data_IF_280948744714
#
_entry.id   IF_280948744714
#
_cell.length_a   1.000
_cell.length_b   1.000
_cell.length_c   1.000
_cell.angle_alpha   90.00
_cell.angle_beta   90.00
_cell.angle_gamma   90.00
#
_symmetry.space_group_name_H-M   'P 1'
#
loop_
_entity.id
_entity.type
_entity.pdbx_description
1 polymer ?
#
# COMPACT_ATOMS: atom_id res chain seq x y z
N UNK A 1 -28.53 -4.74 2.07
CA UNK A 1 -28.13 -3.41 1.62
C UNK A 1 -27.85 -2.62 2.32
N UNK A 2 -26.95 -1.64 2.31
CA UNK A 2 -26.31 -0.32 2.99
C UNK A 2 -27.22 0.87 3.05
N UNK A 3 -27.81 2.04 3.67
CA UNK A 3 -28.48 2.62 3.80
C UNK A 3 -29.48 2.42 2.72
N UNK A 4 -30.12 1.91 2.49
CA UNK A 4 -31.45 1.65 1.38
C UNK A 4 -30.96 1.57 -0.17
N UNK A 5 -29.74 1.26 -0.32
CA UNK A 5 -29.29 0.70 -1.73
C UNK A 5 -28.56 -0.78 -1.93
N UNK A 6 -28.83 -1.49 -3.03
CA UNK A 6 -28.80 -2.49 -3.08
C UNK A 6 -27.00 -2.35 -3.33
N UNK A 7 -26.39 -3.18 -2.26
CA UNK A 7 -24.93 -3.63 -2.42
C UNK A 7 -25.19 -4.96 -3.28
N UNK A 8 -24.17 -4.67 -4.17
CA UNK A 8 -23.97 -5.29 -5.28
C UNK A 8 -22.78 -6.89 -4.81
N UNK A 9 -22.75 -8.01 -5.12
CA UNK A 9 -21.22 -8.73 -4.58
C UNK A 9 -20.38 -8.31 -5.54
N UNK A 10 -18.90 -8.22 -4.34
CA UNK A 10 -17.70 -8.02 -4.90
C UNK A 10 -16.65 -9.38 -4.19
N UNK A 11 -15.87 -9.30 -4.94
CA UNK A 11 -14.82 -10.08 -4.90
C UNK A 11 -13.49 -9.38 -4.56
N UNK A 12 -12.81 -9.24 -3.98
CA UNK A 12 -11.42 -8.56 -3.73
C UNK A 12 -9.94 -9.53 -3.50
N UNK A 13 -9.05 -9.14 -4.27
CA UNK A 13 -7.69 -9.83 -3.65
C UNK A 13 -6.83 -8.50 -3.41
N UNK A 14 -5.94 -8.35 -2.63
CA UNK A 14 -5.06 -7.60 -2.12
C UNK A 14 -3.60 -8.07 -2.17
N UNK A 15 -2.56 -7.79 -2.71
CA UNK A 15 -1.72 -8.65 -2.89
C UNK A 15 -0.58 -6.71 -2.76
N UNK A 16 0.32 -7.36 -2.17
CA UNK A 16 1.42 -5.88 -1.80
C UNK A 16 2.90 -6.44 -2.01
N UNK A 17 3.10 -5.41 -2.62
CA UNK A 17 4.14 -5.77 -2.92
C UNK A 17 5.82 -4.67 -2.79
N UNK A 18 6.75 -5.39 -2.58
CA UNK A 18 7.62 -4.45 -2.30
C UNK A 18 9.33 -4.90 -3.26
N UNK A 19 9.79 -3.98 -3.80
CA UNK A 19 11.06 -3.90 -4.43
C UNK A 19 12.29 -3.37 -3.78
N UNK A 20 13.39 -4.04 -3.33
CA UNK A 20 14.83 -3.73 -2.71
C UNK A 20 15.75 -3.71 -3.20
N UNK A 21 16.70 -2.51 -3.21
CA UNK A 21 17.56 -2.73 -3.73
C UNK A 21 18.43 -2.45 -2.37
N UNK A 22 19.68 -2.97 -2.24
CA UNK A 22 20.81 -2.38 -0.64
C UNK A 22 22.17 -2.29 -1.18
N UNK A 23 23.05 -1.83 -0.49
CA UNK A 23 24.08 -1.75 -0.61
C UNK A 23 25.07 -2.76 -0.10
N UNK A 24 26.29 -2.51 0.10
CA UNK A 24 27.20 -3.51 0.60
C UNK A 24 27.07 -3.79 2.24
N UNK A 25 26.60 -2.86 2.87
CA UNK A 25 26.03 -3.31 4.11
C UNK A 25 25.08 -2.79 4.76
N UNK A 26 24.01 -3.66 3.83
CA UNK A 26 22.85 -4.32 4.37
C UNK A 26 22.11 -3.20 4.05
N UNK A 27 22.11 -2.08 3.72
CA UNK A 27 21.45 -0.78 3.97
C UNK A 27 20.47 -0.61 2.84
N UNK A 28 18.70 -0.08 2.39
CA UNK A 28 18.47 0.10 1.48
C UNK A 28 19.20 1.26 0.87
N UNK A 29 19.21 1.15 -0.64
CA UNK A 29 19.30 2.07 -1.82
C UNK A 29 18.40 2.58 -2.11
N UNK A 30 16.88 1.92 -2.58
CA UNK A 30 15.98 1.93 -3.42
C UNK A 30 15.01 0.90 -2.77
N UNK A 31 13.82 1.59 -2.35
CA UNK A 31 12.88 1.11 -1.94
C UNK A 31 11.62 1.43 -3.42
N UNK A 32 10.94 0.70 -3.81
CA UNK A 32 9.19 1.01 -4.09
C UNK A 32 8.26 -0.41 -3.83
N UNK A 33 7.36 0.48 -3.24
CA UNK A 33 6.09 -0.20 -2.68
C UNK A 33 4.65 -0.06 -3.84
N UNK A 34 3.92 -1.16 -3.65
CA UNK A 34 2.77 -0.81 -4.49
C UNK A 34 1.84 -1.85 -4.01
N UNK A 35 0.58 -2.40 -3.80
CA UNK A 35 -0.75 -2.59 -3.99
C UNK A 35 -1.78 -2.70 -5.29
N UNK A 36 -1.56 -4.11 -5.26
CA UNK A 36 -2.79 -4.59 -6.53
C UNK A 36 -3.79 -4.80 -5.89
N UNK A 37 -5.05 -3.71 -5.44
CA UNK A 37 -6.08 -3.96 -5.00
C UNK A 37 -7.01 -4.29 -6.16
N UNK A 38 -7.45 -5.72 -5.97
CA UNK A 38 -8.09 -5.83 -7.44
C UNK A 38 -9.29 -6.54 -6.87
N UNK A 39 -10.40 -5.54 -7.77
CA UNK A 39 -11.88 -6.09 -7.55
C UNK A 39 -12.43 -7.02 -8.29
N UNK A 40 -13.62 -7.69 -8.35
CA UNK A 40 -14.57 -8.49 -9.48
C UNK A 40 -15.73 -7.88 -9.03
N UNK A 41 -16.15 -7.33 -9.88
CA UNK A 41 -17.73 -6.72 -9.99
C UNK A 41 -18.37 -7.66 -10.25
N UNK A 42 -19.64 -7.76 -9.56
CA UNK A 42 -20.90 -8.77 -10.12
C UNK A 42 -22.02 -7.92 -10.20
N UNK A 43 -23.05 -8.47 -11.03
CA UNK A 43 -24.23 -7.63 -11.48
C UNK A 43 -25.20 -8.22 -10.59
N UNK A 44 -26.58 -7.95 -10.37
CA UNK A 44 -27.61 -9.28 -9.82
C UNK A 44 -27.71 -10.35 -9.50
N UNK A 45 -27.22 -10.48 -10.83
CA UNK A 45 -27.63 -12.27 -11.23
C UNK A 45 -26.44 -13.29 -11.25
N UNK A 46 -25.23 -12.32 -10.46
CA UNK A 46 -23.86 -12.90 -10.48
C UNK A 46 -22.87 -13.29 -11.89
N UNK A 47 -23.24 -12.31 -12.36
CA UNK A 47 -22.13 -11.92 -13.67
C UNK A 47 -21.11 -10.95 -13.54
N UNK A 48 -20.12 -11.42 -13.95
CA UNK A 48 -18.82 -10.75 -13.61
C UNK A 48 -19.09 -9.55 -14.76
N UNK A 49 -19.09 -8.33 -14.30
CA UNK A 49 -19.20 -6.75 -15.34
C UNK A 49 -18.00 -6.56 -15.52
N UNK A 50 -16.75 -6.50 -15.18
CA UNK A 50 -15.72 -5.93 -15.57
C UNK A 50 -14.34 -6.79 -15.61
N UNK A 51 -15.05 -7.68 -16.80
CA UNK A 51 -13.73 -8.76 -17.25
C UNK A 51 -12.96 -8.16 -18.38
N UNK A 52 -13.47 -6.96 -18.85
CA UNK A 52 -12.23 -6.50 -20.03
C UNK A 52 -11.48 -4.81 -19.14
N UNK A 53 -11.82 -4.73 -17.72
CA UNK A 53 -11.35 -3.74 -17.27
C UNK A 53 -9.69 -3.87 -16.96
N UNK A 54 -8.75 -2.59 -17.07
CA UNK A 54 -7.63 -2.89 -16.72
C UNK A 54 -7.26 -2.64 -15.36
N UNK A 55 -6.88 -4.01 -14.51
CA UNK A 55 -7.35 -3.84 -13.49
C UNK A 55 -5.63 -3.54 -12.67
N UNK A 56 -5.47 -2.37 -12.58
CA UNK A 56 -4.20 -1.28 -12.41
C UNK A 56 -3.90 -1.54 -10.80
N UNK A 57 -2.74 -1.38 -10.49
CA UNK A 57 -2.11 -0.79 -8.84
C UNK A 57 -2.15 0.72 -8.89
N UNK A 58 -2.16 0.36 -7.45
CA UNK A 58 -2.31 1.73 -6.31
C UNK A 58 -1.55 3.16 -7.24
N UNK A 59 -0.04 2.51 -7.55
CA UNK A 59 1.03 3.39 -8.45
C UNK A 59 0.68 3.63 -9.67
N UNK A 60 0.20 2.65 -10.13
CA UNK A 60 -0.70 2.49 -12.10
C UNK A 60 -1.63 3.78 -11.84
N UNK A 61 -2.33 3.48 -11.03
CA UNK A 61 -3.48 4.85 -10.71
C UNK A 61 -3.50 6.05 -10.47
N UNK A 62 -2.77 6.23 -9.69
CA UNK A 62 -2.11 7.94 -9.24
C UNK A 62 -3.15 8.17 -8.57
N UNK A 63 -3.54 9.30 -9.20
CA UNK A 63 -4.98 10.63 -8.71
C UNK A 63 -6.23 9.81 -8.75
N UNK A 64 -6.02 8.44 -9.98
CA UNK A 64 -7.41 7.94 -10.14
C UNK A 64 -7.79 7.08 -8.82
N UNK A 65 -7.03 7.14 -8.04
CA UNK A 65 -7.12 5.56 -6.67
C UNK A 65 -8.22 6.87 -5.62
N UNK A 66 -7.98 8.22 -6.23
CA UNK A 66 -9.17 9.36 -5.70
C UNK A 66 -9.23 8.67 -4.31
N UNK A 67 -7.96 8.88 -3.04
CA UNK A 67 -7.89 8.70 -1.98
C UNK A 67 -7.44 10.40 -1.19
N UNK A 68 -7.20 11.22 -2.01
CA UNK A 68 -7.20 12.64 -1.57
C UNK A 68 -8.07 13.03 -0.95
N UNK A 69 -9.12 13.11 -0.88
CA UNK A 69 -10.27 13.53 0.00
C UNK A 69 -10.45 12.77 1.26
N UNK A 70 -9.76 11.56 1.17
CA UNK A 70 -9.91 10.72 2.59
C UNK A 70 -9.05 10.58 3.50
N UNK A 71 -7.80 10.99 2.95
CA UNK A 71 -6.46 11.48 3.59
C UNK A 71 -6.40 12.89 4.28
N UNK A 72 -6.08 12.52 5.72
CA UNK A 72 -6.23 13.91 6.43
C UNK A 72 -5.35 14.53 6.42
N UNK A 73 -4.36 14.29 5.29
CA UNK A 73 -3.30 15.22 5.24
C UNK A 73 -3.20 15.62 3.82
N UNK A 74 -4.32 15.51 2.89
CA UNK A 74 -4.63 15.74 1.40
C UNK A 74 -3.54 15.60 0.56
N UNK A 75 -2.80 13.81 0.74
CA UNK A 75 -1.80 13.24 -0.66
C UNK A 75 -2.93 12.06 -0.71
N UNK A 76 -2.18 12.08 -2.20
CA UNK A 76 -2.88 9.95 -2.68
C UNK A 76 -2.13 8.97 -2.19
N UNK A 77 -2.92 7.73 -2.08
CA UNK A 77 -1.97 7.00 -1.91
C UNK A 77 -0.35 7.10 -2.30
N UNK A 78 -0.25 7.19 -3.67
CA UNK A 78 1.21 6.95 -4.07
C UNK A 78 1.98 8.18 -3.84
N UNK A 79 1.65 8.98 -3.48
CA UNK A 79 2.41 10.07 -2.46
C UNK A 79 3.07 9.62 -1.08
N UNK A 80 1.86 8.88 -0.68
CA UNK A 80 2.18 8.50 1.10
C UNK A 80 3.02 7.01 0.44
N UNK A 81 2.92 6.39 0.05
CA UNK A 81 3.70 5.22 -0.45
C UNK A 81 5.66 5.95 -0.83
N UNK A 82 5.13 6.31 -1.64
CA UNK A 82 6.60 6.65 -2.32
C UNK A 82 7.21 7.84 -0.59
N UNK A 83 6.32 8.16 0.13
CA UNK A 83 7.16 8.98 0.93
C UNK A 83 7.53 8.05 2.07
N UNK A 84 6.85 6.53 2.70
CA UNK A 84 7.23 5.75 3.18
C UNK A 84 8.80 5.07 2.78
N UNK A 85 8.00 4.90 1.49
CA UNK A 85 9.94 4.53 0.68
C UNK A 85 10.90 5.12 0.81
N UNK A 86 10.98 6.46 0.71
CA UNK A 86 11.74 7.90 0.90
C UNK A 86 12.26 7.55 2.20
N UNK A 87 11.60 7.28 2.93
CA UNK A 87 12.01 7.16 4.63
C UNK A 87 12.66 6.03 4.94
N UNK A 88 12.32 4.53 4.45
CA UNK A 88 13.47 3.55 4.59
C UNK A 88 15.21 3.83 3.87
N UNK A 89 15.08 4.28 3.02
CA UNK A 89 16.18 4.61 2.29
C UNK A 89 17.26 4.75 3.28
N UNK A 90 18.37 4.46 3.40
CA UNK A 90 19.47 4.21 4.28
C UNK A 90 19.35 3.37 5.55
N UNK A 91 18.22 2.93 5.74
CA UNK A 91 17.96 2.03 6.74
C UNK A 91 18.14 0.76 6.67
N UNK A 92 18.16 -0.45 7.61
CA UNK A 92 18.73 -1.80 7.46
C UNK A 92 17.16 -2.45 7.81
N UNK A 93 16.62 -3.84 7.39
CA UNK A 93 15.71 -4.14 7.52
C UNK A 93 15.08 -4.23 9.10
N UNK A 94 16.08 -4.44 10.13
CA UNK A 94 15.92 -3.99 11.45
C UNK A 94 15.47 -2.53 11.96
N UNK A 95 16.13 -1.25 11.34
CA UNK A 95 15.58 -0.28 11.50
C UNK A 95 13.98 -0.02 10.78
N UNK A 96 13.63 -0.84 9.80
CA UNK A 96 12.62 -0.38 8.77
C UNK A 96 11.29 -1.03 10.21
N UNK A 97 11.73 -2.27 10.39
CA UNK A 97 10.73 -3.00 10.88
C UNK A 97 10.03 -3.21 12.26
N UNK A 98 11.20 -1.55 13.15
CA UNK A 98 10.59 -0.81 14.03
C UNK A 98 10.11 0.33 14.22
N UNK A 99 9.76 0.56 12.70
CA UNK A 99 8.80 2.12 12.58
C UNK A 99 7.40 1.88 13.77
N UNK A 100 7.42 2.94 14.72
CA UNK A 100 6.16 2.75 15.47
C UNK A 100 4.61 3.17 14.96
N UNK A 101 4.25 1.97 15.32
CA UNK A 101 2.50 1.85 14.43
C UNK A 101 1.34 1.29 16.05
N UNK A 102 0.76 2.12 15.62
CA UNK A 102 -0.69 1.60 16.49
C UNK A 102 -1.35 0.34 16.59
N UNK A 103 -1.97 0.08 17.47
CA UNK A 103 -2.90 -1.35 17.28
C UNK A 103 -3.36 -2.06 15.76
N UNK A 104 -3.80 -1.26 15.12
CA UNK A 104 -4.35 -1.12 13.55
C UNK A 104 -3.26 -0.61 12.52
N UNK A 105 -2.46 -0.73 13.10
CA UNK A 105 -0.96 -0.99 11.98
C UNK A 105 -0.52 0.59 11.18
N UNK A 106 -1.14 1.66 11.85
CA UNK A 106 -0.91 3.43 11.39
C UNK A 106 -0.24 3.79 11.85
N UNK A 107 1.10 4.29 11.56
CA UNK A 107 1.68 4.88 11.88
C UNK A 107 1.68 6.22 13.01
N UNK A 108 2.91 5.73 13.57
CA UNK A 108 2.99 6.73 15.09
C UNK A 108 4.16 7.45 14.92
N UNK A 109 5.05 7.49 14.53
CA UNK A 109 5.61 8.43 14.36
C UNK A 109 5.76 9.60 13.62
N UNK A 110 6.15 11.04 14.21
CA UNK A 110 5.98 11.87 13.82
C UNK A 110 6.35 12.42 12.45
N UNK A 111 7.78 11.77 12.14
CA UNK A 111 8.53 12.08 10.67
C UNK A 111 7.61 11.44 9.69
N UNK A 112 6.98 9.91 9.99
CA UNK A 112 6.36 9.41 8.83
C UNK A 112 4.68 10.05 8.83
N UNK A 113 4.05 10.08 10.06
CA UNK A 113 2.61 10.87 10.28
C UNK A 113 2.53 12.11 9.53
N UNK A 114 3.42 12.59 9.64
CA UNK A 114 3.70 13.87 8.44
C UNK A 114 3.42 13.64 6.93
N UNK A 115 3.83 12.39 6.29
CA UNK A 115 3.49 12.30 4.90
C UNK A 115 2.63 10.98 4.63
N UNK A 116 2.45 10.04 5.82
CA UNK A 116 2.07 8.74 5.33
C UNK A 116 0.65 8.40 6.72
N UNK A 117 -0.20 8.38 6.18
CA UNK A 117 -1.59 7.82 7.09
C UNK A 117 -1.96 6.92 6.59
N UNK A 118 -1.83 6.17 6.18
CA UNK A 118 -2.50 5.02 5.51
C UNK A 118 -1.57 3.78 6.44
N UNK A 119 -2.59 2.08 6.76
CA UNK A 119 -1.90 1.17 7.18
C UNK A 119 -0.69 0.57 6.67
N UNK A 120 0.69 0.61 7.39
CA UNK A 120 2.13 0.18 6.45
C UNK A 120 2.47 -1.03 7.48
N UNK A 121 1.68 -1.71 8.30
CA UNK A 121 2.26 -3.38 8.78
C UNK A 121 2.70 -4.21 7.66
N UNK A 122 1.71 -5.02 5.97
CA UNK A 122 1.92 -5.38 4.94
C UNK A 122 3.18 -4.94 4.52
N UNK A 123 3.29 -3.56 4.81
CA UNK A 123 4.46 -2.71 3.66
C UNK A 123 5.62 -3.37 4.35
N UNK A 124 5.46 -2.91 5.75
CA UNK A 124 6.76 -3.47 6.80
C UNK A 124 7.11 -5.24 6.60
N UNK A 125 6.19 -5.97 6.42
CA UNK A 125 6.11 -7.40 6.52
C UNK A 125 6.90 -7.60 5.00
N UNK A 126 6.13 -7.04 3.45
CA UNK A 126 6.59 -7.31 2.49
C UNK A 126 8.26 -6.56 2.05
N UNK A 127 8.53 -5.57 2.81
CA UNK A 127 9.68 -4.77 2.64
C UNK A 127 10.88 -5.39 3.75
N UNK A 128 10.81 -6.28 4.91
CA UNK A 128 11.46 -7.39 5.21
C UNK A 128 11.50 -8.61 4.66
N UNK A 129 10.43 -8.75 4.07
CA UNK A 129 10.90 -10.02 2.78
C UNK A 129 11.61 -9.95 1.71
N UNK A 130 11.48 -8.66 1.38
CA UNK A 130 12.57 -8.67 0.26
C UNK A 130 13.83 -8.53 0.37
N UNK A 131 14.17 -8.08 2.36
CA UNK A 131 15.71 -8.34 2.58
C UNK A 131 16.17 -9.59 2.63
N UNK A 132 15.35 -10.43 2.40
CA UNK A 132 15.30 -11.93 2.84
C UNK A 132 16.08 -12.41 1.82
N UNK A 133 15.16 -12.35 0.56
CA UNK A 133 15.64 -12.82 -0.65
C UNK A 133 16.72 -12.07 -1.07
N UNK A 134 16.53 -10.70 -1.41
CA UNK A 134 17.76 -10.11 -1.91
C UNK A 134 19.75 -10.81 -1.67
N UNK A 135 19.53 -11.36 -0.05
CA UNK A 135 20.63 -12.56 0.04
C UNK A 135 21.01 -13.51 -0.68
#
# INVERSE_FOLDING_TARGET
MVDGKETLPLAQADTYVAAVAMDKDGKAVGVVIDTAQVKIKFDAKGVVTNREDELKTKQELKEAYNMKSASGISKEWFEQANALAKWMVGKTADQISKLAVDEKGYPTDKDVVASVTVNVTEYLAVVAEAFTVAK
#
